data_IF_672871742770
#
_entry.id   IF_672871742770
#
_cell.length_a   1.000
_cell.length_b   1.000
_cell.length_c   1.000
_cell.angle_alpha   90.00
_cell.angle_beta   90.00
_cell.angle_gamma   90.00
#
_symmetry.space_group_name_H-M   'P 1'
#
loop_
_entity.id
_entity.type
_entity.pdbx_description
1 polymer ?
#
# COMPACT_ATOMS: atom_id res chain seq x y z
N UNK A 1 14.44 -0.63 -12.60
CA UNK A 1 13.71 -1.38 -11.20
C UNK A 1 14.39 -0.63 -10.11
N UNK A 2 14.49 -0.95 -8.88
CA UNK A 2 15.67 -1.10 -8.15
C UNK A 2 15.15 -2.20 -6.77
N UNK A 3 16.53 -2.27 -6.04
CA UNK A 3 16.26 -3.18 -4.95
C UNK A 3 16.33 -2.54 -3.41
N UNK A 4 15.95 -3.25 -2.15
CA UNK A 4 15.54 -2.50 -0.94
C UNK A 4 15.37 -3.58 -0.06
N UNK A 5 16.39 -3.36 0.73
CA UNK A 5 16.72 -4.20 1.72
C UNK A 5 15.32 -4.14 2.88
N UNK A 6 15.53 -5.68 3.33
CA UNK A 6 13.99 -5.68 4.41
C UNK A 6 14.16 -4.88 5.31
N UNK A 7 12.74 -4.04 6.04
CA UNK A 7 12.94 -3.55 7.27
C UNK A 7 11.81 -4.43 8.05
N UNK A 8 11.53 -3.07 9.23
CA UNK A 8 10.95 -3.88 9.98
C UNK A 8 9.87 -3.04 10.72
N UNK A 9 10.22 -1.75 9.65
CA UNK A 9 8.52 -0.76 9.62
C UNK A 9 6.99 -1.47 9.18
N UNK A 10 6.23 -1.45 9.99
CA UNK A 10 4.69 -2.35 10.19
C UNK A 10 4.05 -2.07 8.86
N UNK A 11 4.11 -0.80 7.78
CA UNK A 11 3.41 -0.87 6.83
C UNK A 11 4.44 -0.45 5.95
N UNK A 12 5.37 -1.01 5.69
CA UNK A 12 6.20 -0.57 4.82
C UNK A 12 6.17 -1.47 3.79
N UNK A 13 6.50 -1.05 3.03
CA UNK A 13 6.14 -2.20 1.51
C UNK A 13 6.94 -3.36 1.60
N UNK A 14 8.23 -3.02 2.10
CA UNK A 14 9.45 -3.75 2.79
C UNK A 14 9.42 -4.50 3.38
N UNK A 15 8.41 -4.70 4.72
CA UNK A 15 8.32 -5.00 5.85
C UNK A 15 8.85 -6.70 5.89
N UNK A 16 10.02 -6.69 6.27
CA UNK A 16 10.42 -8.32 6.86
C UNK A 16 11.19 -9.12 5.27
N UNK A 17 10.99 -8.59 4.10
CA UNK A 17 11.24 -8.91 3.30
C UNK A 17 12.40 -8.49 1.85
N UNK A 18 13.42 -8.74 1.55
CA UNK A 18 13.94 -8.09 0.35
C UNK A 18 13.50 -8.02 -0.72
N UNK A 19 12.92 -7.12 -1.35
CA UNK A 19 12.40 -6.26 -2.38
C UNK A 19 12.57 -5.59 -3.64
N UNK A 20 12.26 -6.18 -4.59
CA UNK A 20 12.40 -5.87 -5.81
C UNK A 20 11.55 -4.56 -6.26
N UNK A 21 11.46 -3.24 -6.67
CA UNK A 21 10.58 -2.36 -6.81
C UNK A 21 10.79 -1.61 -8.19
N UNK A 22 9.59 -1.92 -9.02
CA UNK A 22 9.13 -1.91 -9.98
C UNK A 22 8.17 -0.45 -9.78
N UNK A 23 8.83 0.73 -10.97
CA UNK A 23 7.91 1.71 -10.97
C UNK A 23 7.64 2.16 -12.58
N UNK A 24 6.10 2.21 -12.38
CA UNK A 24 5.57 2.57 -13.95
C UNK A 24 4.92 3.32 -14.25
N UNK A 25 5.17 4.54 -15.12
CA UNK A 25 4.95 5.67 -15.25
C UNK A 25 4.52 6.19 -16.82
N UNK A 26 3.27 7.02 -16.94
CA UNK A 26 2.92 7.73 -18.23
C UNK A 26 3.03 8.90 -18.50
N UNK A 27 2.67 9.93 -19.40
CA UNK A 27 2.37 11.43 -19.85
C UNK A 27 1.46 11.71 -19.29
N UNK A 28 1.65 13.18 -18.35
CA UNK A 28 0.83 13.74 -17.98
C UNK A 28 -0.58 14.50 -18.28
N UNK A 29 -1.48 14.18 -17.05
CA UNK A 29 -2.71 14.09 -18.18
C UNK A 29 -3.63 13.18 -18.68
N UNK A 30 -2.86 11.63 -18.63
CA UNK A 30 -3.53 10.34 -19.22
C UNK A 30 -4.28 10.15 -17.88
N UNK A 31 -5.73 9.14 -18.26
CA UNK A 31 -6.35 8.57 -17.33
C UNK A 31 -5.11 7.01 -17.37
N UNK A 32 -5.09 6.73 -15.85
CA UNK A 32 -4.19 5.67 -15.53
C UNK A 32 -4.87 4.35 -15.47
N UNK A 33 -6.13 3.98 -14.75
CA UNK A 33 -6.84 3.87 -14.15
C UNK A 33 -6.73 2.09 -14.54
N UNK A 34 -6.90 1.79 -15.55
CA UNK A 34 -6.76 -0.05 -16.69
C UNK A 34 -5.41 0.42 -16.50
N UNK A 35 -4.04 1.01 -17.07
CA UNK A 35 -2.99 0.41 -16.85
C UNK A 35 -2.39 -0.13 -15.78
N UNK A 36 -3.38 1.03 -14.37
CA UNK A 36 -2.81 0.24 -13.07
C UNK A 36 -3.20 -0.89 -12.73
N UNK A 37 -4.97 -1.29 -13.19
CA UNK A 37 -5.04 -2.73 -12.52
C UNK A 37 -4.43 -3.61 -13.40
N UNK A 38 -3.80 -3.39 -14.74
CA UNK A 38 -3.16 -4.36 -14.77
C UNK A 38 -2.16 -4.77 -14.86
N UNK A 39 -1.19 -3.71 -14.54
CA UNK A 39 -0.03 -3.73 -13.75
C UNK A 39 -0.35 -4.65 -11.89
N UNK A 40 -1.39 -4.45 -11.38
CA UNK A 40 -1.75 -4.53 -10.21
C UNK A 40 -2.02 -6.22 -10.03
N UNK A 41 -2.42 -6.65 -11.47
CA UNK A 41 -2.92 -7.69 -12.11
C UNK A 41 -1.97 -8.69 -11.66
N UNK A 42 -0.86 -8.49 -12.42
CA UNK A 42 0.92 -8.95 -12.40
C UNK A 42 1.14 -8.76 -10.93
N UNK A 43 1.27 -7.87 -10.31
CA UNK A 43 1.85 -7.86 -9.17
C UNK A 43 1.09 -8.46 -8.07
N UNK A 44 -0.11 -8.70 -8.23
CA UNK A 44 -0.99 -9.61 -7.10
C UNK A 44 -0.22 -11.29 -7.15
N UNK A 45 0.32 -11.82 -7.74
CA UNK A 45 1.28 -12.76 -8.21
C UNK A 45 2.05 -13.42 -6.99
N UNK A 46 3.07 -11.99 -6.95
CA UNK A 46 3.93 -11.80 -6.09
C UNK A 46 3.88 -10.99 -4.71
N UNK A 47 2.37 -10.83 -4.29
CA UNK A 47 2.03 -10.41 -3.18
C UNK A 47 2.75 -8.91 -3.29
N UNK A 48 3.01 -7.99 -4.60
CA UNK A 48 2.92 -6.79 -4.38
C UNK A 48 2.31 -6.01 -3.53
N UNK A 49 3.53 -5.18 -2.74
CA UNK A 49 2.59 -4.13 -1.97
C UNK A 49 2.79 -2.69 -3.07
N UNK A 50 1.59 -1.86 -2.84
CA UNK A 50 2.05 -0.33 -3.93
C UNK A 50 2.34 0.55 -3.25
N UNK A 51 3.17 1.43 -3.33
CA UNK A 51 3.89 2.30 -2.45
C UNK A 51 2.88 3.15 -2.50
N UNK A 52 2.35 3.58 -1.14
CA UNK A 52 1.58 4.70 -0.57
C UNK A 52 1.52 5.83 -1.10
N UNK A 53 2.53 6.57 -1.56
CA UNK A 53 2.45 7.85 -1.98
C UNK A 53 2.34 7.96 -4.30
N UNK A 54 1.60 6.53 -4.56
CA UNK A 54 1.11 6.14 -5.86
C UNK A 54 -0.14 6.04 -5.93
N UNK A 55 -0.45 5.85 -6.85
CA UNK A 55 -1.46 5.45 -7.64
C UNK A 55 -2.33 3.65 -7.58
N UNK A 56 -2.89 3.39 -6.54
CA UNK A 56 -3.05 2.08 -6.89
C UNK A 56 -5.01 1.51 -6.14
N UNK A 57 -5.56 0.79 -6.87
CA UNK A 57 -6.68 0.66 -6.48
C UNK A 57 -7.09 0.16 -5.07
N UNK A 58 -5.76 -1.20 -4.41
CA UNK A 58 -6.25 -1.81 -3.31
C UNK A 58 -7.08 -1.27 -2.17
N UNK A 59 -8.09 -1.57 -1.81
CA UNK A 59 -8.73 -1.51 -0.62
C UNK A 59 -8.42 -2.19 0.93
N UNK A 60 -9.40 -1.82 1.73
CA UNK A 60 -9.12 -2.59 3.38
C UNK A 60 -9.04 -4.08 3.14
N UNK A 61 -9.48 -4.66 2.14
CA UNK A 61 -9.34 -6.37 2.84
C UNK A 61 -7.33 -6.93 1.89
N UNK A 62 -7.67 -5.94 0.71
CA UNK A 62 -6.12 -5.96 -0.22
C UNK A 62 -5.29 -5.63 0.92
N UNK A 63 -4.83 -4.61 1.30
CA UNK A 63 -3.93 -3.96 2.21
C UNK A 63 -3.75 -4.89 3.52
N UNK A 64 -4.76 -5.71 3.96
CA UNK A 64 -5.17 -6.27 5.29
C UNK A 64 -4.18 -7.64 5.20
N UNK A 65 -4.40 -8.19 3.69
CA UNK A 65 -3.90 -9.32 3.62
C UNK A 65 -2.56 -9.47 3.33
N UNK A 66 -2.07 -8.25 2.64
CA UNK A 66 -0.89 -8.27 2.46
C UNK A 66 0.02 -7.80 4.01
N UNK A 67 -0.09 -7.03 4.50
CA UNK A 67 0.17 -6.22 5.44
C UNK A 67 0.03 -6.88 7.14
N UNK A 68 1.53 -8.23 7.86
CA UNK A 68 1.44 -9.18 8.55
C UNK A 68 1.20 -8.60 10.14
N UNK A 69 1.36 -6.96 9.95
CA UNK A 69 1.19 -6.01 11.43
C UNK A 69 0.03 -5.13 10.85
N UNK A 70 -1.15 -5.85 10.31
CA UNK A 70 -2.09 -3.99 9.67
C UNK A 70 -2.55 -4.30 11.03
N UNK A 71 -3.13 -5.43 11.59
CA UNK A 71 -4.19 -4.78 12.85
C UNK A 71 -3.88 -4.54 13.95
N UNK A 72 -2.11 -4.33 14.33
CA UNK A 72 -1.16 -3.74 15.37
C UNK A 72 -1.31 -2.30 15.02
N UNK A 73 -1.34 -1.95 13.48
CA UNK A 73 -1.52 -0.51 12.73
C UNK A 73 -2.25 -0.04 13.52
N UNK A 74 -3.59 -0.62 13.12
CA UNK A 74 -4.88 -0.14 13.19
C UNK A 74 -5.16 0.23 14.81
N UNK A 75 -4.74 -0.56 16.31
CA UNK A 75 -4.65 -0.99 17.19
C UNK A 75 -4.25 0.61 17.47
N UNK A 76 -3.21 0.52 17.30
CA UNK A 76 -2.10 2.29 17.53
C UNK A 76 -2.58 3.00 17.22
N UNK A 77 -2.81 3.30 15.74
CA UNK A 77 -3.99 4.43 15.53
C UNK A 77 -5.40 5.10 16.07
N UNK A 78 -5.76 4.27 16.49
CA UNK A 78 -7.25 3.81 17.33
C UNK A 78 -6.89 4.50 18.78
N UNK A 79 -5.71 3.83 19.26
CA UNK A 79 -5.73 4.45 20.46
C UNK A 79 -4.67 6.19 20.24
N UNK A 80 -4.15 6.45 19.29
CA UNK A 80 -3.87 7.53 19.35
C UNK A 80 -4.45 8.52 18.57
N UNK A 81 -5.34 8.07 17.78
CA UNK A 81 -6.18 8.82 17.18
C UNK A 81 -7.62 8.27 17.13
N UNK A 82 -8.29 8.63 18.29
CA UNK A 82 -9.56 7.69 18.55
C UNK A 82 -10.91 8.51 17.62
N UNK A 83 -10.24 9.56 17.22
CA UNK A 83 -11.87 10.68 16.47
C UNK A 83 -11.14 10.35 14.84
N UNK A 84 -10.00 10.11 14.52
CA UNK A 84 -9.54 9.92 13.51
C UNK A 84 -9.56 11.10 12.35
N UNK A 85 -9.08 12.06 13.17
CA UNK A 85 -8.69 13.29 12.92
C UNK A 85 -7.64 13.41 11.97
N UNK A 86 -6.55 12.18 11.77
CA UNK A 86 -5.46 12.38 10.47
C UNK A 86 -6.15 11.50 9.41
N UNK A 87 -7.18 10.77 9.29
CA UNK A 87 -7.83 10.10 8.41
C UNK A 87 -8.55 10.87 7.57
N UNK A 88 -7.56 11.27 6.00
CA UNK A 88 -8.49 11.78 4.87
C UNK A 88 -9.13 10.39 4.49
N UNK A 89 -10.21 10.71 3.36
CA UNK A 89 -11.08 9.76 2.36
C UNK A 89 -10.38 8.31 2.15
N UNK A 90 -8.71 8.86 1.30
CA UNK A 90 -8.33 7.44 1.11
C UNK A 90 -7.87 6.58 2.06
N UNK A 91 -7.43 7.07 3.44
CA UNK A 91 -6.96 6.86 4.61
C UNK A 91 -8.41 5.70 5.54
N UNK A 92 -9.84 6.63 5.57
CA UNK A 92 -10.74 6.03 5.66
C UNK A 92 -11.00 4.70 5.23
N UNK A 93 -10.86 4.71 4.24
CA UNK A 93 -11.53 3.49 3.20
C UNK A 93 -10.31 2.50 3.80
N UNK A 94 -9.08 2.50 3.78
CA UNK A 94 -8.22 1.31 4.19
C UNK A 94 -7.70 1.22 5.64
N UNK A 95 -8.01 2.04 6.19
CA UNK A 95 -7.43 2.14 7.90
C UNK A 95 -8.99 2.31 8.68
N UNK A 96 -9.78 2.58 8.64
CA UNK A 96 -11.06 3.09 9.12
C UNK A 96 -11.46 2.07 10.19
#
# INVERSE_FOLDING_TARGET
>A
YRTVAADDIWLSPYFERKTAMISVSGAAGEDYWDFIRDCETIFSWVKGRPHWGKLHSLGRSEIEALYPRYGDFISQRARFDPDGRFLNDYLRERFG
#
